data_IF_150077952406
#
_entry.id   IF_150077952406
#
_cell.length_a   1.000
_cell.length_b   1.000
_cell.length_c   1.000
_cell.angle_alpha   90.00
_cell.angle_beta   90.00
_cell.angle_gamma   90.00
#
_symmetry.space_group_name_H-M   'P 1'
#
loop_
_entity.id
_entity.type
_entity.pdbx_description
1 polymer ?
#
# COMPACT_ATOMS: atom_id res chain seq x y z
N UNK A 1 6.94 -3.03 -20.89
CA UNK A 1 6.09 -4.03 -20.84
C UNK A 1 5.13 -3.25 -19.73
N UNK A 2 5.51 -2.55 -18.19
CA UNK A 2 4.73 -2.15 -17.42
C UNK A 2 3.99 -0.19 -18.14
N UNK A 3 4.57 0.04 -19.29
CA UNK A 3 4.06 1.93 -19.99
C UNK A 3 2.38 0.60 -20.78
N UNK A 4 3.10 -0.49 -21.31
CA UNK A 4 1.72 -1.24 -22.19
C UNK A 4 0.70 -1.67 -21.22
N UNK A 5 0.81 -2.13 -19.99
CA UNK A 5 -0.51 -2.14 -19.43
C UNK A 5 -1.41 -1.18 -19.12
N UNK A 6 -0.27 -0.08 -18.53
CA UNK A 6 -0.85 1.14 -18.67
C UNK A 6 -1.71 1.81 -19.51
N UNK A 7 -1.05 1.76 -20.90
CA UNK A 7 -1.85 1.99 -21.88
C UNK A 7 -3.18 1.47 -22.01
N UNK A 8 -2.69 0.25 -22.38
CA UNK A 8 -3.85 -0.56 -22.44
C UNK A 8 -5.30 -0.81 -21.41
N UNK A 9 -4.70 0.04 -19.86
CA UNK A 9 -5.99 -0.03 -19.19
C UNK A 9 -6.33 1.70 -19.31
N UNK A 10 -5.78 2.53 -19.96
CA UNK A 10 -6.23 3.58 -20.82
C UNK A 10 -6.95 3.41 -22.04
N UNK A 11 -6.91 2.46 -22.50
CA UNK A 11 -7.60 2.18 -24.30
C UNK A 11 -9.34 1.74 -23.59
N UNK A 12 -9.96 2.34 -22.34
CA UNK A 12 -11.32 2.12 -22.53
C UNK A 12 -11.58 3.17 -23.12
N UNK A 13 -12.64 2.56 -24.04
CA UNK A 13 -13.17 3.23 -25.08
C UNK A 13 -13.43 4.42 -24.56
N UNK A 14 -13.43 5.52 -26.07
CA UNK A 14 -13.54 7.36 -25.91
C UNK A 14 -14.97 7.57 -26.23
N UNK A 15 -15.64 7.23 -24.61
CA UNK A 15 -17.43 7.73 -24.88
C UNK A 15 -17.75 8.21 -23.73
N UNK A 16 -16.99 9.49 -23.39
CA UNK A 16 -16.78 10.17 -22.50
C UNK A 16 -17.10 11.73 -22.81
N UNK A 17 -18.17 12.42 -23.97
CA UNK A 17 -18.55 13.55 -24.10
C UNK A 17 -17.58 14.75 -23.31
N UNK A 18 -16.45 14.96 -23.43
CA UNK A 18 -15.80 16.26 -22.97
C UNK A 18 -14.33 16.25 -23.11
N UNK A 19 -13.79 15.22 -22.53
CA UNK A 19 -12.41 15.95 -22.25
C UNK A 19 -11.49 14.55 -22.78
N UNK A 20 -11.72 13.10 -23.09
CA UNK A 20 -10.49 12.25 -23.21
C UNK A 20 -9.17 12.52 -24.35
N UNK A 21 -9.62 13.91 -24.90
CA UNK A 21 -8.33 14.26 -25.69
C UNK A 21 -7.40 15.60 -25.24
N UNK A 22 -7.88 16.07 -23.82
CA UNK A 22 -7.35 17.28 -23.59
C UNK A 22 -6.05 16.66 -23.06
N UNK A 23 -4.69 17.50 -23.08
CA UNK A 23 -3.37 16.85 -22.70
C UNK A 23 -3.28 17.10 -21.23
N UNK A 24 -4.24 17.62 -20.76
CA UNK A 24 -4.41 17.90 -19.48
C UNK A 24 -5.03 17.34 -18.88
N UNK A 25 -6.05 16.20 -19.24
CA UNK A 25 -6.67 15.24 -19.02
C UNK A 25 -5.55 13.62 -18.23
N UNK A 26 -4.96 13.64 -19.12
CA UNK A 26 -3.63 12.80 -19.31
C UNK A 26 -2.65 12.55 -17.99
N UNK A 27 -2.55 13.99 -18.00
CA UNK A 27 -1.28 14.64 -16.76
C UNK A 27 -2.47 15.02 -15.22
N UNK A 28 -2.90 15.15 -15.44
CA UNK A 28 -3.78 15.22 -13.86
C UNK A 28 -4.00 13.17 -13.58
N UNK A 29 -4.22 12.45 -14.61
CA UNK A 29 -4.35 10.81 -14.40
C UNK A 29 -3.53 10.29 -14.02
N UNK A 30 -1.63 10.82 -14.57
CA UNK A 30 -0.83 10.44 -14.35
C UNK A 30 -0.41 10.71 -12.68
N UNK A 31 -0.37 11.75 -12.23
CA UNK A 31 -0.42 12.96 -11.81
C UNK A 31 -0.98 12.09 -10.12
N UNK A 32 -2.28 11.61 -10.78
CA UNK A 32 -3.63 11.00 -9.77
C UNK A 32 -3.04 9.32 -9.02
N UNK A 33 -2.25 8.99 -10.28
CA UNK A 33 -1.94 7.69 -10.06
C UNK A 33 -0.42 7.80 -9.89
N UNK A 34 0.31 9.01 -9.68
CA UNK A 34 1.65 8.33 -8.95
C UNK A 34 1.37 8.89 -7.42
N UNK A 35 0.32 9.80 -7.06
CA UNK A 35 0.17 10.01 -5.87
C UNK A 35 -0.35 8.75 -5.19
N UNK A 36 -1.02 8.24 -5.75
CA UNK A 36 -1.45 6.43 -5.32
C UNK A 36 -0.12 5.09 -4.77
N UNK A 37 0.72 5.38 -5.89
CA UNK A 37 1.67 4.65 -6.31
C UNK A 37 2.70 4.92 -4.74
N UNK A 38 2.80 6.15 -4.93
CA UNK A 38 3.76 7.14 -3.64
C UNK A 38 3.00 6.19 -2.48
N UNK A 39 2.16 6.48 -2.49
CA UNK A 39 0.99 6.41 -1.00
C UNK A 39 1.46 4.63 -0.61
N UNK A 40 1.45 3.57 -1.78
CA UNK A 40 1.14 2.77 -1.69
C UNK A 40 2.63 2.05 -1.37
N UNK A 41 3.92 2.73 -1.65
CA UNK A 41 5.37 2.20 -1.48
C UNK A 41 5.41 2.95 0.18
N UNK A 42 4.72 4.00 0.42
CA UNK A 42 4.65 4.48 2.20
C UNK A 42 4.42 3.71 2.88
N UNK A 43 3.01 2.53 2.24
CA UNK A 43 2.42 1.47 3.41
C UNK A 43 3.82 0.35 3.59
N UNK A 44 3.95 0.22 2.47
CA UNK A 44 4.79 -1.14 1.92
C UNK A 44 5.74 -1.27 2.88
N UNK A 45 6.65 0.44 2.93
CA UNK A 45 7.66 0.55 3.70
C UNK A 45 7.53 0.39 5.31
N UNK A 46 6.60 1.03 5.69
CA UNK A 46 5.37 1.04 7.23
C UNK A 46 5.24 -0.60 7.45
N UNK A 47 4.60 -1.01 6.69
CA UNK A 47 4.38 -2.36 7.43
C UNK A 47 5.25 -3.29 7.45
N UNK A 48 6.45 -3.23 6.61
CA UNK A 48 7.47 -4.35 6.56
C UNK A 48 8.51 -3.34 7.96
N UNK A 49 8.70 -2.20 8.55
CA UNK A 49 9.01 -1.85 9.46
C UNK A 49 8.20 -2.43 10.76
N UNK A 50 7.27 -2.29 10.78
CA UNK A 50 6.30 -3.31 11.60
C UNK A 50 6.47 -4.73 11.86
N UNK A 51 6.47 -5.00 11.01
CA UNK A 51 6.42 -6.92 10.65
C UNK A 51 8.01 -6.97 11.40
N UNK A 52 9.18 -6.39 11.17
CA UNK A 52 10.46 -6.43 11.48
C UNK A 52 10.70 -6.10 12.79
N UNK A 53 10.31 -5.39 13.54
CA UNK A 53 10.05 -5.31 15.03
C UNK A 53 8.95 -6.49 15.60
N UNK A 54 7.73 -6.87 15.32
CA UNK A 54 6.95 -8.04 15.34
C UNK A 54 7.64 -9.32 15.09
N UNK A 55 8.49 -9.65 14.60
CA UNK A 55 9.41 -10.63 14.77
C UNK A 55 10.15 -10.88 15.62
N UNK A 56 10.76 -9.93 16.10
CA UNK A 56 11.71 -9.98 17.18
C UNK A 56 11.01 -9.73 18.73
N UNK A 57 10.18 -9.58 18.48
CA UNK A 57 9.19 -9.48 19.56
C UNK A 57 8.35 -10.94 19.94
N UNK A 58 8.32 -11.17 18.90
CA UNK A 58 7.63 -12.64 18.83
C UNK A 58 8.73 -13.80 19.07
N UNK A 59 10.03 -13.41 18.61
CA UNK A 59 10.78 -14.74 19.10
C UNK A 59 11.31 -14.15 20.62
N UNK A 60 11.48 -13.18 21.39
CA UNK A 60 11.45 -13.29 22.63
C UNK A 60 10.22 -13.61 23.77
N UNK A 61 8.94 -13.29 23.09
CA UNK A 61 8.05 -14.11 23.72
C UNK A 61 8.15 -15.63 23.75
N UNK A 62 8.36 -15.92 23.08
CA UNK A 62 8.50 -17.71 22.91
C UNK A 62 10.41 -18.31 23.62
N UNK A 63 11.12 -17.60 23.36
CA UNK A 63 12.03 -17.83 24.61
C UNK A 63 11.44 -17.68 26.17
N UNK A 64 10.89 -16.44 26.60
CA UNK A 64 10.44 -16.35 27.93
C UNK A 64 9.80 -17.54 27.87
N UNK A 65 8.46 -18.01 26.82
CA UNK A 65 8.04 -19.23 27.06
C UNK A 65 8.67 -21.00 27.71
N UNK A 66 9.60 -20.96 27.01
CA UNK A 66 10.56 -21.87 26.39
C UNK A 66 10.72 -22.10 27.68
N UNK A 67 12.02 -20.59 28.23
CA UNK A 67 12.80 -20.72 29.24
C UNK A 67 11.83 -20.70 30.69
N UNK A 68 10.77 -19.93 30.45
CA UNK A 68 9.91 -20.57 31.74
C UNK A 68 9.40 -22.27 32.21
N UNK A 69 9.51 -23.20 31.05
CA UNK A 69 9.10 -24.93 30.91
C UNK A 69 10.12 -25.20 31.27
N UNK A 70 11.45 -24.01 31.04
CA UNK A 70 12.90 -25.02 31.52
C UNK A 70 12.75 -25.05 32.86
N UNK A 71 12.66 -23.92 33.55
CA UNK A 71 12.60 -23.77 35.05
C UNK A 71 11.65 -24.34 35.53
N UNK A 72 10.33 -24.67 35.00
CA UNK A 72 9.21 -25.01 36.14
C UNK A 72 9.27 -26.72 35.99
N UNK A 73 10.21 -27.06 35.33
CA UNK A 73 10.14 -28.69 35.18
C UNK A 73 11.16 -29.59 36.03
N UNK A 74 11.88 -28.64 36.70
CA UNK A 74 12.96 -29.22 38.08
C UNK A 74 13.65 -30.47 37.50
N UNK A 75 13.99 -31.67 37.59
CA UNK A 75 14.93 -32.97 37.74
C UNK A 75 15.40 -32.84 36.39
N UNK A 76 16.30 -32.14 35.44
CA UNK A 76 16.67 -32.99 34.79
C UNK A 76 16.67 -32.32 33.07
N UNK A 77 17.06 -32.15 32.71
CA UNK A 77 17.39 -31.12 31.50
C UNK A 77 16.38 -31.71 30.19
N UNK A 78 15.42 -31.12 29.63
CA UNK A 78 14.65 -31.14 28.61
C UNK A 78 15.71 -30.95 27.44
N UNK A 79 16.14 -32.05 27.00
CA UNK A 79 17.41 -31.81 25.31
C UNK A 79 16.46 -30.60 24.68
N UNK A 80 15.19 -31.55 24.15
CA UNK A 80 14.64 -30.86 23.07
C UNK A 80 14.00 -29.12 23.80
N UNK A 81 13.85 -29.28 24.80
CA UNK A 81 13.49 -27.36 24.88
C UNK A 81 15.09 -26.57 25.23
N UNK A 82 15.77 -27.27 25.76
CA UNK A 82 17.35 -26.78 25.32
C UNK A 82 17.75 -26.60 24.08
N UNK A 83 17.63 -27.48 23.26
CA UNK A 83 17.63 -27.39 21.63
C UNK A 83 16.87 -26.31 21.23
N UNK A 84 15.01 -26.28 21.51
CA UNK A 84 14.90 -24.93 21.31
C UNK A 84 15.18 -23.75 21.42
N UNK A 85 15.29 -23.60 22.40
CA UNK A 85 15.62 -22.64 23.20
C UNK A 85 17.29 -22.01 22.36
N UNK A 86 18.35 -22.47 22.09
CA UNK A 86 19.22 -22.59 21.67
C UNK A 86 19.27 -22.07 20.20
N UNK A 87 17.95 -22.97 19.65
CA UNK A 87 17.75 -22.19 18.21
C UNK A 87 17.15 -21.08 18.20
N UNK A 88 15.47 -20.57 18.78
CA UNK A 88 15.44 -19.11 19.01
C UNK A 88 16.03 -18.07 19.49
N UNK A 89 17.38 -18.59 20.64
CA UNK A 89 18.29 -17.33 20.34
C UNK A 89 19.30 -17.78 19.28
N UNK A 90 19.54 -18.38 18.85
CA UNK A 90 20.20 -18.84 17.27
C UNK A 90 19.43 -17.59 16.33
N UNK A 91 18.13 -17.93 16.18
CA UNK A 91 17.24 -17.24 15.30
C UNK A 91 17.50 -15.07 15.94
N UNK A 92 17.22 -15.07 17.33
CA UNK A 92 17.05 -14.27 17.96
C UNK A 92 18.34 -12.93 17.40
N UNK A 93 19.08 -13.58 17.61
CA UNK A 93 20.47 -12.98 17.27
C UNK A 93 20.84 -12.87 15.86
N UNK A 94 20.75 -13.37 14.93
CA UNK A 94 20.56 -13.24 13.39
C UNK A 94 19.79 -11.99 12.80
N UNK A 95 18.50 -12.51 13.18
CA UNK A 95 17.41 -11.31 13.20
C UNK A 95 17.87 -9.47 13.77
N UNK A 96 18.44 -9.51 15.28
CA UNK A 96 18.72 -8.52 15.49
C UNK A 96 20.38 -7.69 15.10
N UNK A 97 20.65 -8.88 14.20
CA UNK A 97 22.06 -8.43 13.72
C UNK A 97 21.65 -7.29 12.21
N UNK A 98 20.90 -8.14 11.53
CA UNK A 98 20.08 -7.53 10.28
C UNK A 98 18.86 -6.23 10.34
N UNK A 99 18.36 -6.69 11.62
CA UNK A 99 17.38 -5.79 11.80
C UNK A 99 17.78 -4.06 11.26
N UNK A 100 18.95 -3.76 11.93
CA UNK A 100 19.27 -2.05 11.91
C UNK A 100 19.34 -1.95 10.11
N UNK A 101 19.71 -2.26 9.57
CA UNK A 101 19.95 -2.19 7.99
C UNK A 101 18.57 -2.92 7.60
N UNK A 102 18.18 -3.29 7.64
CA UNK A 102 16.41 -3.70 7.56
C UNK A 102 15.35 -2.23 7.53
N UNK A 103 16.02 -1.54 8.82
CA UNK A 103 14.84 -0.44 9.10
C UNK A 103 15.52 0.60 8.69
N UNK A 104 16.89 0.76 8.11
CA UNK A 104 17.45 1.84 7.53
C UNK A 104 16.71 2.10 5.78
N UNK A 105 17.12 0.53 5.48
CA UNK A 105 16.38 0.30 4.28
C UNK A 105 15.12 0.77 4.17
N UNK A 106 13.81 0.69 4.97
CA UNK A 106 12.83 1.22 5.04
C UNK A 106 12.46 2.34 5.35
N UNK A 107 13.14 3.00 5.93
CA UNK A 107 13.25 4.70 6.25
C UNK A 107 13.67 5.17 5.02
N UNK A 108 14.81 4.59 4.15
CA UNK A 108 14.96 5.38 3.32
C UNK A 108 13.94 5.45 2.00
N UNK A 109 13.65 3.79 1.89
CA UNK A 109 12.10 3.66 0.98
C UNK A 109 10.59 5.05 1.08
N UNK A 110 10.56 4.79 2.40
CA UNK A 110 9.41 5.60 3.07
C UNK A 110 9.89 7.33 2.47
N UNK A 111 10.99 7.42 2.79
CA UNK A 111 11.17 8.81 2.33
C UNK A 111 11.14 9.15 1.15
N UNK A 112 12.03 8.23 -0.01
CA UNK A 112 11.83 8.50 -1.42
C UNK A 112 10.52 8.53 -1.92
N UNK A 113 9.44 7.72 -1.17
CA UNK A 113 7.73 7.63 -1.42
C UNK A 113 7.20 8.96 -1.06
N UNK A 114 7.27 9.22 -0.11
CA UNK A 114 7.44 10.79 0.58
C UNK A 114 7.35 11.65 -0.35
N UNK A 115 8.56 12.28 -0.68
CA UNK A 115 9.14 12.91 -1.67
C UNK A 115 8.48 12.93 -2.87
N UNK A 116 8.06 11.77 -3.48
CA UNK A 116 7.09 11.72 -4.81
C UNK A 116 5.95 12.06 -4.80
N UNK A 117 4.73 11.81 -3.51
CA UNK A 117 4.22 11.93 -3.31
C UNK A 117 3.66 13.37 -3.18
N UNK A 118 4.39 14.19 -2.27
CA UNK A 118 4.35 15.89 -2.11
C UNK A 118 4.68 16.32 -3.61
N UNK A 119 5.43 15.73 -4.77
CA UNK A 119 5.62 16.51 -5.82
C UNK A 119 4.47 16.08 -6.19
N UNK A 120 4.25 14.81 -6.53
CA UNK A 120 2.80 14.88 -7.53
C UNK A 120 1.54 15.09 -7.34
N UNK A 121 1.51 15.94 -5.59
CA UNK A 121 0.71 16.60 -5.19
C UNK A 121 0.10 18.27 -6.21
N UNK A 122 1.89 18.39 -5.28
CA UNK A 122 2.31 19.83 -5.77
C UNK A 122 1.79 20.06 -7.04
N UNK A 123 1.88 18.76 -8.11
CA UNK A 123 1.88 18.69 -9.72
C UNK A 123 0.29 19.24 -10.26
N UNK A 124 -0.17 18.02 -9.14
CA UNK A 124 -1.70 17.78 -9.32
C UNK A 124 -2.48 19.24 -8.69
N UNK A 125 -2.10 20.19 -8.36
CA UNK A 125 -2.39 21.58 -7.34
C UNK A 125 -2.38 22.23 -8.67
N UNK A 126 -0.88 22.29 -9.26
CA UNK A 126 -0.62 23.32 -10.30
C UNK A 126 -2.02 23.09 -11.53
N UNK A 127 -2.15 21.59 -11.44
CA UNK A 127 -2.89 21.24 -13.25
C UNK A 127 -4.32 21.52 -12.91
N UNK A 128 -4.63 21.74 -11.89
CA UNK A 128 -6.23 21.90 -11.36
C UNK A 128 -6.39 23.46 -11.39
N UNK A 129 -5.31 24.50 -10.72
CA UNK A 129 -5.14 25.94 -10.78
C UNK A 129 -6.15 26.36 -11.63
N UNK A 130 -6.77 27.29 -11.47
CA UNK A 130 -7.63 27.96 -12.98
C UNK A 130 -6.86 28.76 -13.88
N UNK A 131 -5.98 29.20 -13.65
CA UNK A 131 -4.55 30.01 -14.33
C UNK A 131 -3.98 28.82 -15.41
N UNK A 132 -4.16 27.59 -14.99
CA UNK A 132 -3.47 26.26 -16.03
C UNK A 132 -4.38 25.86 -16.52
N UNK A 133 -5.80 25.54 -16.36
CA UNK A 133 -6.69 24.55 -16.52
C UNK A 133 -7.32 25.27 -17.85
N UNK A 134 -7.19 27.24 -18.25
CA UNK A 134 -7.85 27.78 -19.49
C UNK A 134 -9.34 27.60 -18.84
N UNK A 135 -10.30 28.87 -19.74
CA UNK A 135 -11.43 28.84 -19.59
C UNK A 135 -12.03 27.61 -20.10
N UNK A 136 -11.99 25.83 -20.29
CA UNK A 136 -12.01 25.25 -20.43
C UNK A 136 -11.42 23.45 -20.47
N UNK A 137 -10.90 23.17 -19.24
CA UNK A 137 -10.58 21.87 -18.97
C UNK A 137 -12.28 21.10 -18.56
N UNK A 138 -12.51 20.50 -19.35
CA UNK A 138 -14.31 19.84 -18.81
C UNK A 138 -13.87 18.71 -17.93
N UNK A 139 -13.26 19.31 -16.78
CA UNK A 139 -13.04 17.56 -16.11
C UNK A 139 -14.57 17.13 -15.62
N UNK A 140 -14.17 16.09 -15.85
CA UNK A 140 -16.18 15.30 -15.75
C UNK A 140 -16.09 14.93 -14.02
N UNK A 141 -17.28 14.68 -13.54
CA UNK A 141 -17.78 14.89 -12.18
C UNK A 141 -16.41 13.52 -11.24
N UNK A 142 -16.15 12.16 -11.61
CA UNK A 142 -15.69 11.40 -11.68
C UNK A 142 -13.82 11.92 -11.32
N UNK A 143 -13.44 12.79 -12.13
CA UNK A 143 -12.53 12.55 -12.02
C UNK A 143 -11.62 13.66 -11.50
N UNK A 144 -12.59 15.08 -10.88
CA UNK A 144 -12.93 15.47 -9.88
C UNK A 144 -12.80 14.72 -8.30
N UNK A 145 -13.76 13.70 -8.46
CA UNK A 145 -14.05 13.17 -7.10
C UNK A 145 -12.23 11.97 -6.93
N UNK A 146 -11.52 11.77 -8.19
CA UNK A 146 -10.20 11.27 -7.71
C UNK A 146 -9.44 12.33 -7.46
N UNK A 147 -9.19 13.69 -7.97
CA UNK A 147 -8.45 14.17 -7.44
C UNK A 147 -8.70 14.58 -6.30
N UNK A 148 -9.67 14.70 -5.49
CA UNK A 148 -10.47 15.50 -4.41
C UNK A 148 -9.48 14.12 -3.30
N UNK A 149 -9.89 12.71 -3.92
CA UNK A 149 -9.44 11.98 -3.37
C UNK A 149 -7.79 12.10 -3.05
N UNK A 150 -6.92 12.31 -4.31
CA UNK A 150 -5.66 12.17 -4.19
C UNK A 150 -5.06 13.11 -3.79
N UNK A 151 -5.82 14.46 -3.44
CA UNK A 151 -4.95 15.80 -2.32
C UNK A 151 -5.68 15.39 -0.83
N UNK A 152 -6.80 15.22 -0.92
CA UNK A 152 -7.39 14.55 0.70
C UNK A 152 -6.36 13.44 1.50
N UNK A 153 -5.53 12.37 0.62
CA UNK A 153 -5.15 11.11 1.48
C UNK A 153 -4.24 12.20 2.41
N UNK A 154 -4.31 11.54 3.74
CA UNK A 154 -3.20 12.23 4.69
C UNK A 154 -2.30 11.18 4.98
N UNK A 155 -0.94 11.61 5.05
CA UNK A 155 0.24 10.34 5.03
C UNK A 155 -0.07 10.25 6.67
N UNK A 156 -0.31 10.94 7.74
CA UNK A 156 -0.45 10.20 9.02
C UNK A 156 -1.51 9.00 8.99
N UNK A 157 -2.58 8.80 8.27
CA UNK A 157 -3.64 8.12 8.44
C UNK A 157 -2.96 6.69 7.49
N UNK A 158 -2.68 6.74 6.51
CA UNK A 158 -1.46 5.88 5.65
C UNK A 158 -0.60 5.32 6.42
N UNK A 159 0.20 5.89 7.26
CA UNK A 159 1.04 5.13 8.06
C UNK A 159 0.28 4.43 8.84
N UNK A 160 -0.63 5.32 9.64
CA UNK A 160 -1.61 4.40 10.81
C UNK A 160 -1.68 3.13 10.58
N UNK A 161 -3.28 2.99 9.32
CA UNK A 161 -3.26 1.86 8.70
C UNK A 161 -1.98 1.12 8.45
N UNK A 162 -1.20 1.45 7.38
CA UNK A 162 -0.23 0.52 7.14
C UNK A 162 0.78 -0.17 8.76
N UNK A 163 1.07 0.35 9.26
CA UNK A 163 1.41 -0.13 10.77
C UNK A 163 0.43 -0.91 11.45
N UNK A 164 -0.73 -0.52 11.65
CA UNK A 164 -1.87 -1.86 12.27
C UNK A 164 -2.17 -2.96 11.56
N UNK A 165 -1.97 -2.88 9.55
CA UNK A 165 -2.15 -4.31 9.12
C UNK A 165 -0.30 -5.13 9.10
N UNK A 166 0.65 -4.32 9.33
CA UNK A 166 1.68 -4.82 9.42
C UNK A 166 1.37 -5.70 10.48
N UNK A 167 1.13 -5.28 11.54
CA UNK A 167 0.89 -5.82 13.09
C UNK A 167 0.09 -6.92 13.07
N UNK A 168 -1.01 -6.73 12.63
CA UNK A 168 -1.98 -8.20 12.40
C UNK A 168 -1.41 -9.13 11.15
N UNK A 169 -0.78 -8.86 10.27
CA UNK A 169 -0.02 -10.04 9.52
C UNK A 169 1.06 -10.81 9.94
N UNK A 170 1.63 -10.02 10.93
CA UNK A 170 2.98 -10.99 12.19
C UNK A 170 2.02 -11.52 13.07
N UNK A 171 0.58 -11.39 13.48
CA UNK A 171 0.08 -11.66 14.73
C UNK A 171 -0.93 -13.14 13.74
N UNK A 172 -0.67 -13.64 12.32
CA UNK A 172 -1.34 -14.51 11.39
C UNK A 172 -3.17 -14.10 11.59
N UNK A 173 -2.76 -12.85 11.53
CA UNK A 173 -4.85 -12.31 10.75
C UNK A 173 -4.62 -12.41 9.34
N UNK A 174 -5.92 -12.71 9.08
CA UNK A 174 -5.94 -13.09 7.91
C UNK A 174 -5.92 -11.72 6.98
N UNK A 175 -6.14 -11.70 5.56
CA UNK A 175 -6.09 -10.36 4.97
C UNK A 175 -7.50 -9.73 4.74
N UNK A 176 -7.63 -8.71 5.35
CA UNK A 176 -9.04 -7.63 5.32
C UNK A 176 -9.66 -7.84 3.91
N UNK A 177 -11.04 -7.78 4.05
CA UNK A 177 -11.88 -7.88 2.70
C UNK A 177 -11.27 -6.62 2.05
N UNK A 178 -11.32 -6.42 1.00
CA UNK A 178 -10.94 -5.31 -0.16
C UNK A 178 -12.32 -4.83 0.15
N UNK A 179 -13.51 -5.01 0.20
CA UNK A 179 -14.45 -4.23 0.15
C UNK A 179 -15.16 -3.91 1.57
N UNK A 180 -14.28 -3.94 2.64
CA UNK A 180 -14.65 -3.54 3.98
C UNK A 180 -13.56 -2.58 4.49
N UNK A 181 -12.63 -2.38 3.90
CA UNK A 181 -11.51 -1.64 4.68
C UNK A 181 -11.13 -0.27 3.45
N UNK A 182 -11.00 0.53 3.86
CA UNK A 182 -11.15 1.94 3.28
C UNK A 182 -8.99 1.91 2.79
N UNK A 183 -8.45 0.92 3.25
CA UNK A 183 -7.15 0.59 2.85
C UNK A 183 -6.34 -0.63 2.85
N UNK A 184 -6.13 -1.47 2.39
CA UNK A 184 -5.64 -2.29 2.40
C UNK A 184 -3.88 -2.78 1.73
N UNK A 185 -2.75 -3.15 2.00
CA UNK A 185 -1.67 -3.16 1.48
C UNK A 185 -1.62 -4.38 0.30
N UNK A 186 -2.85 -5.31 0.18
CA UNK A 186 -2.61 -6.88 -0.80
C UNK A 186 -3.41 -6.44 -2.45
N UNK A 187 -3.85 -5.37 -2.20
CA UNK A 187 -4.89 -4.79 -3.59
C UNK A 187 -3.02 -4.59 -4.88
N UNK A 188 -3.39 -5.22 -5.71
CA UNK A 188 -2.34 -4.94 -6.74
C UNK A 188 -2.24 -3.92 -7.70
N UNK A 189 -3.57 -2.87 -7.05
CA UNK A 189 -3.79 -2.00 -7.64
C UNK A 189 -3.83 -0.62 -6.50
N UNK A 190 -2.95 0.20 -6.73
CA UNK A 190 -2.47 1.38 -5.89
C UNK A 190 -3.76 2.32 -6.14
N UNK A 191 -4.85 2.22 -5.28
CA UNK A 191 -6.06 3.18 -4.73
C UNK A 191 -6.51 4.17 -5.69
N UNK A 192 -6.02 4.77 -6.84
CA UNK A 192 -6.56 5.97 -7.39
C UNK A 192 -6.65 5.16 -8.68
N UNK A 193 -5.58 4.32 -9.21
CA UNK A 193 -5.72 3.62 -10.37
C UNK A 193 -7.13 2.38 -10.63
N UNK A 194 -7.50 1.72 -9.14
CA UNK A 194 -8.09 0.58 -9.13
C UNK A 194 -8.98 1.70 -8.75
N UNK A 195 -9.65 2.93 -7.87
CA UNK A 195 -10.99 3.67 -7.85
C UNK A 195 -11.21 3.97 -9.06
N UNK A 196 -10.33 4.63 -9.99
CA UNK A 196 -10.53 5.40 -10.88
C UNK A 196 -10.96 3.80 -12.35
N UNK A 197 -10.86 3.18 -12.04
CA UNK A 197 -11.18 2.09 -13.14
C UNK A 197 -12.57 1.49 -12.78
N UNK A 198 -12.28 0.79 -11.54
CA UNK A 198 -13.86 0.57 -10.67
C UNK A 198 -14.97 1.33 -10.99
N UNK A 199 -14.55 2.54 -10.50
CA UNK A 199 -15.95 3.98 -11.21
C UNK A 199 -16.22 4.18 -12.27
N UNK A 200 -14.92 4.12 -13.35
CA UNK A 200 -15.25 3.88 -14.80
C UNK A 200 -16.01 3.06 -14.88
N UNK A 201 -15.64 1.40 -14.39
CA UNK A 201 -16.65 0.28 -14.90
C UNK A 201 -17.93 0.23 -14.05
N UNK A 202 -18.45 1.42 -13.01
CA UNK A 202 -19.25 1.04 -12.70
C UNK A 202 -20.76 2.51 -13.12
N UNK A 203 -19.88 3.28 -14.29
CA UNK A 203 -20.66 4.36 -14.84
C UNK A 203 -20.81 3.96 -16.50
N UNK A 204 -19.67 3.25 -16.82
CA UNK A 204 -20.40 2.44 -17.89
C UNK A 204 -20.94 1.01 -17.95
N UNK A 205 -22.25 0.81 -17.77
CA UNK A 205 -22.94 0.46 -18.08
C UNK A 205 -23.03 -0.67 -19.84
N UNK A 206 -22.61 -1.35 -19.80
CA UNK A 206 -22.50 -2.98 -20.88
C UNK A 206 -23.40 -3.39 -20.54
N UNK A 207 -24.86 -2.07 -20.72
CA UNK A 207 -26.12 -3.67 -21.00
C UNK A 207 -25.43 -4.28 -22.21
N UNK A 208 -25.23 -5.75 -22.27
CA UNK A 208 -24.72 -6.27 -23.95
C UNK A 208 -24.24 -7.56 -23.81
N UNK A 209 -25.45 -8.36 -23.46
CA UNK A 209 -24.82 -9.79 -24.25
C UNK A 209 -24.96 -11.11 -22.81
N UNK A 210 -26.20 -11.52 -22.31
CA UNK A 210 -25.82 -12.95 -22.17
C UNK A 210 -25.74 -13.50 -23.52
N UNK A 211 -24.61 -14.23 -23.57
CA UNK A 211 -23.84 -15.62 -24.60
C UNK A 211 -22.69 -15.93 -24.59
N UNK A 212 -22.42 -17.14 -23.59
CA UNK A 212 -21.26 -17.79 -23.57
C UNK A 212 -21.63 -18.83 -24.28
N UNK A 213 -21.34 -19.44 -25.38
CA UNK A 213 -21.20 -21.20 -25.40
C UNK A 213 -19.73 -22.10 -24.79
#
# INVERSE_FOLDING_TARGET
>A
MQYEFLRASLDVAPSVEGGAGHPLYTAVLLAVVEVGRAARDVAISVSGEAAAHARVARIKRLLVGVEGQIAERGVGPSTALQDAADALWAELSSVETTLPIEIAFRHDQRDRAQRRMRLARAELRGLITPAAAGPSFPMGQELRDLVADAICRQMPEIMAHAQAEGRARCAGAPLPDPECTDFHMTQPEGCAGWQAQRRLAQTGGLEGGDQFP
#
